data_IF_954163941312
#
_entry.id   IF_954163941312
#
_cell.length_a   1.000
_cell.length_b   1.000
_cell.length_c   1.000
_cell.angle_alpha   90.00
_cell.angle_beta   90.00
_cell.angle_gamma   90.00
#
_symmetry.space_group_name_H-M   'P 1'
#
loop_
_entity.id
_entity.type
_entity.pdbx_description
1 polymer ?
#
# COMPACT_ATOMS: atom_id res chain seq x y z
N UNK A 1 18.57 23.49 19.14
CA UNK A 1 17.26 22.84 19.94
C UNK A 1 16.01 23.92 19.38
N UNK A 2 16.16 24.76 19.42
CA UNK A 2 15.13 25.73 18.58
C UNK A 2 14.48 25.17 17.51
N UNK A 3 15.31 25.25 16.23
CA UNK A 3 15.39 24.99 15.37
C UNK A 3 14.62 23.33 15.01
N UNK A 4 14.72 22.27 15.81
CA UNK A 4 14.86 20.96 15.45
C UNK A 4 12.95 20.89 15.61
N UNK A 5 12.18 21.20 17.22
CA UNK A 5 11.10 21.40 17.36
C UNK A 5 10.25 22.22 16.06
N UNK A 6 10.73 23.11 15.16
CA UNK A 6 9.92 23.91 14.03
C UNK A 6 9.57 23.27 13.01
N UNK A 7 10.15 21.68 12.80
CA UNK A 7 10.43 20.63 11.67
C UNK A 7 8.89 20.27 11.99
N UNK A 8 8.35 20.68 10.49
CA UNK A 8 6.82 19.62 10.17
C UNK A 8 6.88 18.12 10.63
N UNK A 9 7.82 17.52 10.50
CA UNK A 9 8.00 16.03 11.16
C UNK A 9 7.80 15.65 12.15
N UNK A 10 8.35 16.52 12.79
CA UNK A 10 8.64 16.40 14.49
C UNK A 10 7.18 16.89 15.23
N UNK A 11 6.65 17.76 14.62
CA UNK A 11 5.45 18.65 15.13
C UNK A 11 4.12 17.27 15.19
N UNK A 12 4.18 16.88 13.65
CA UNK A 12 3.65 15.70 13.46
C UNK A 12 3.80 14.25 14.71
N UNK A 13 4.89 13.84 14.84
CA UNK A 13 5.38 12.89 15.50
C UNK A 13 4.55 13.44 17.29
N UNK A 14 4.79 14.50 17.48
CA UNK A 14 4.25 14.84 18.38
C UNK A 14 2.98 15.28 18.60
N UNK A 15 2.01 15.57 17.77
CA UNK A 15 0.50 15.32 17.47
C UNK A 15 0.41 14.28 17.63
N UNK A 16 0.72 13.08 17.28
CA UNK A 16 0.62 11.72 16.87
C UNK A 16 0.98 11.00 18.54
N UNK A 17 1.84 11.22 19.21
CA UNK A 17 1.51 10.86 20.69
C UNK A 17 0.35 11.84 21.33
N UNK A 18 -0.03 12.94 21.12
CA UNK A 18 -0.72 13.68 21.70
C UNK A 18 -2.16 13.31 21.50
N UNK A 19 -2.38 12.81 20.20
CA UNK A 19 -3.65 12.80 19.73
C UNK A 19 -3.51 10.71 20.33
N UNK A 20 -2.78 9.91 20.29
CA UNK A 20 -3.03 8.90 20.86
C UNK A 20 -3.37 8.53 22.10
N UNK A 21 -2.53 9.70 23.06
CA UNK A 21 -2.77 9.46 24.60
C UNK A 21 -4.52 9.91 24.46
N UNK A 22 -4.84 11.36 24.10
CA UNK A 22 -5.83 12.15 24.04
C UNK A 22 -7.00 11.01 23.57
N UNK A 23 -7.31 10.27 22.60
CA UNK A 23 -7.65 9.08 22.30
C UNK A 23 -8.13 8.00 23.25
N UNK A 24 -7.01 7.51 23.93
CA UNK A 24 -7.28 6.60 25.42
C UNK A 24 -7.62 7.10 26.24
N UNK A 25 -7.78 8.45 26.45
CA UNK A 25 -8.27 9.62 27.62
C UNK A 25 -9.59 9.35 27.28
N UNK A 26 -10.03 9.79 26.07
CA UNK A 26 -11.14 9.80 25.72
C UNK A 26 -11.50 8.39 25.81
N UNK A 27 -11.55 7.56 25.53
CA UNK A 27 -12.29 6.12 25.88
C UNK A 27 -12.32 5.68 27.32
N UNK A 28 -10.98 6.02 28.17
CA UNK A 28 -11.10 5.97 29.56
C UNK A 28 -12.58 6.70 29.86
N UNK A 29 -12.17 7.92 29.89
CA UNK A 29 -13.00 8.86 30.37
C UNK A 29 -14.51 8.56 30.12
N UNK A 30 -15.25 8.42 28.93
CA UNK A 30 -16.37 7.83 28.12
C UNK A 30 -16.80 7.14 29.72
N UNK A 31 -15.74 5.81 29.16
CA UNK A 31 -15.99 4.42 30.11
C UNK A 31 -16.24 4.70 31.70
N UNK A 32 -15.54 5.82 32.74
CA UNK A 32 -15.70 6.65 33.41
C UNK A 32 -17.24 7.18 33.83
N UNK A 33 -17.36 8.19 32.66
CA UNK A 33 -18.89 8.39 32.79
C UNK A 33 -20.30 8.11 32.61
N UNK A 34 -19.81 6.86 32.18
CA UNK A 34 -21.12 5.48 31.83
C UNK A 34 -20.80 4.98 32.93
N UNK A 35 -19.79 5.19 34.55
CA UNK A 35 -19.90 4.09 35.22
C UNK A 35 -19.51 2.34 34.87
N UNK A 36 -18.71 2.78 33.43
CA UNK A 36 -17.89 1.10 33.18
C UNK A 36 -16.54 0.69 33.81
N UNK A 37 -16.62 -0.72 34.40
CA UNK A 37 -15.75 -1.68 35.41
C UNK A 37 -14.88 -2.38 34.18
N UNK A 38 -14.11 -2.26 33.88
CA UNK A 38 -12.85 -1.68 34.22
C UNK A 38 -12.95 -0.50 33.77
N UNK A 39 -11.89 0.71 34.09
CA UNK A 39 -12.10 1.84 33.17
C UNK A 39 -11.09 1.70 31.93
N UNK A 40 -10.47 0.99 32.15
CA UNK A 40 -9.25 0.43 31.13
C UNK A 40 -9.76 -0.35 30.16
N UNK A 41 -10.30 -0.06 29.11
CA UNK A 41 -10.37 -1.12 27.45
C UNK A 41 -9.58 -1.27 26.72
N UNK A 42 -8.62 -1.73 27.14
CA UNK A 42 -7.49 -1.86 26.22
C UNK A 42 -7.12 -1.63 24.86
N UNK A 43 -8.34 -2.68 24.04
CA UNK A 43 -8.12 -2.60 22.77
C UNK A 43 -8.94 -1.45 21.89
N UNK A 44 -10.17 -1.05 22.61
CA UNK A 44 -11.47 0.68 22.25
C UNK A 44 -10.15 1.55 22.32
N UNK A 45 -9.21 1.83 23.51
CA UNK A 45 -8.18 2.31 24.07
C UNK A 45 -6.84 3.11 22.93
N UNK A 46 -6.58 1.76 22.53
CA UNK A 46 -5.70 1.66 21.06
C UNK A 46 -6.12 2.03 19.82
N UNK A 47 -7.39 1.36 19.44
CA UNK A 47 -7.82 2.00 18.25
C UNK A 47 -8.20 2.87 18.43
N UNK A 48 -9.16 3.72 19.20
CA UNK A 48 -9.46 5.00 18.99
C UNK A 48 -7.97 6.18 19.18
N UNK A 49 -7.05 5.40 20.14
CA UNK A 49 -5.29 6.11 19.93
C UNK A 49 -4.93 5.98 18.87
N UNK A 50 -4.92 5.18 18.43
CA UNK A 50 -4.31 4.99 17.12
C UNK A 50 -4.86 5.81 15.59
N UNK A 51 -6.58 5.93 15.74
CA UNK A 51 -6.94 7.02 15.41
C UNK A 51 -6.76 8.42 15.34
N UNK A 52 -7.10 8.76 16.19
CA UNK A 52 -6.73 10.10 16.68
C UNK A 52 -5.05 10.45 16.80
N UNK A 53 -4.64 9.63 17.34
CA UNK A 53 -3.04 9.75 16.82
C UNK A 53 -2.59 9.93 15.45
N UNK A 54 -3.43 9.25 14.57
CA UNK A 54 -3.09 9.91 12.89
C UNK A 54 -3.65 10.52 12.40
N UNK A 55 -4.68 11.30 13.38
CA UNK A 55 -5.39 12.50 12.91
C UNK A 55 -4.43 13.65 13.59
N UNK A 56 -3.87 13.61 14.77
CA UNK A 56 -2.97 14.30 15.56
C UNK A 56 -1.77 14.42 14.89
N UNK A 57 -0.91 13.60 14.06
CA UNK A 57 0.20 14.01 13.27
C UNK A 57 -0.41 14.43 12.37
N UNK A 58 -1.62 14.13 11.16
CA UNK A 58 -1.68 15.05 9.98
C UNK A 58 -1.86 16.61 10.43
N UNK A 59 -2.22 16.69 11.82
CA UNK A 59 -2.69 18.50 11.86
C UNK A 59 -1.39 18.80 12.27
N UNK A 60 -0.42 17.95 13.10
CA UNK A 60 0.65 18.69 13.43
C UNK A 60 1.69 18.64 12.18
N UNK A 61 1.58 17.89 11.43
CA UNK A 61 2.99 18.18 10.23
C UNK A 61 2.00 19.37 9.61
N UNK A 62 1.04 19.96 9.43
CA UNK A 62 0.15 20.80 9.01
C UNK A 62 -0.41 19.80 7.67
N UNK A 63 -0.94 18.94 7.11
CA UNK A 63 -1.35 18.36 6.12
C UNK A 63 -2.56 18.69 5.89
N UNK A 64 -3.38 19.06 7.23
CA UNK A 64 -4.85 19.04 6.73
C UNK A 64 -5.07 20.71 7.33
N UNK A 65 -4.13 22.11 7.40
CA UNK A 65 -4.10 23.03 7.81
C UNK A 65 -4.73 23.64 6.59
N UNK A 66 -4.29 23.54 4.90
CA UNK A 66 -5.57 24.02 4.28
C UNK A 66 -6.50 24.02 3.99
N UNK A 67 -7.00 22.45 4.51
CA UNK A 67 -8.20 22.29 4.48
C UNK A 67 -9.27 22.67 5.40
N UNK A 68 -8.84 23.19 6.32
CA UNK A 68 -9.38 23.40 8.00
C UNK A 68 -9.59 25.16 7.38
N UNK A 69 -8.47 25.57 6.62
CA UNK A 69 -8.90 26.92 6.03
C UNK A 69 -9.66 27.23 5.15
N UNK A 70 -10.02 26.54 3.90
CA UNK A 70 -11.21 25.96 3.37
C UNK A 70 -12.19 26.17 3.65
N UNK A 71 -12.68 24.99 4.73
CA UNK A 71 -13.86 25.18 5.58
C UNK A 71 -14.68 26.04 6.49
N UNK A 72 -13.62 27.04 6.43
CA UNK A 72 -13.77 28.81 7.06
C UNK A 72 -13.95 29.64 6.00
N UNK A 73 -13.49 29.60 4.80
CA UNK A 73 -13.59 30.54 3.53
C UNK A 73 -12.27 31.07 3.71
N UNK A 74 -10.96 30.66 4.28
CA UNK A 74 -9.39 31.52 4.06
C UNK A 74 -8.94 30.85 2.67
N UNK A 75 -8.58 31.79 2.36
CA UNK A 75 -7.74 31.44 1.26
C UNK A 75 -6.49 30.75 1.21
N UNK A 76 -5.85 30.08 0.37
CA UNK A 76 -4.90 29.18 0.81
C UNK A 76 -3.88 29.25 -0.71
N UNK A 77 -2.76 29.91 -0.80
CA UNK A 77 -2.27 30.04 -2.27
C UNK A 77 -1.40 28.78 -2.02
N UNK A 78 -1.17 28.34 -3.90
CA UNK A 78 -0.47 27.32 -3.98
C UNK A 78 1.29 27.69 -3.67
N UNK A 79 1.71 27.15 -2.30
CA UNK A 79 3.38 27.57 -2.23
C UNK A 79 4.17 26.40 -2.26
N UNK A 80 5.25 26.41 -2.59
CA UNK A 80 6.38 25.42 -3.08
C UNK A 80 7.36 26.25 -2.53
N UNK A 81 7.97 24.77 -1.62
CA UNK A 81 9.05 25.35 -0.62
C UNK A 81 9.32 24.98 1.10
N UNK A 82 9.96 25.27 1.07
CA UNK A 82 10.47 25.63 2.36
C UNK A 82 9.62 26.40 3.63
N UNK A 83 8.75 26.23 4.76
CA UNK A 83 8.66 26.86 5.17
C UNK A 83 9.13 28.23 5.31
N UNK A 84 8.26 29.04 5.35
CA UNK A 84 8.62 31.55 5.72
C UNK A 84 9.58 31.04 6.49
N UNK A 85 11.38 31.50 6.17
CA UNK A 85 12.22 31.73 7.04
C UNK A 85 12.67 30.66 7.79
N UNK A 86 12.53 29.67 7.37
CA UNK A 86 13.15 28.12 7.61
C UNK A 86 14.64 27.91 6.43
N UNK A 87 15.28 26.87 6.43
CA UNK A 87 16.55 26.86 5.49
C UNK A 87 15.59 25.66 4.52
N UNK A 88 15.94 25.66 3.04
CA UNK A 88 15.54 25.23 1.78
C UNK A 88 15.72 23.43 2.33
N UNK A 89 16.02 22.95 2.79
CA UNK A 89 16.39 21.52 3.07
C UNK A 89 14.80 20.96 4.16
N UNK A 90 14.59 22.13 5.09
CA UNK A 90 13.28 21.71 5.40
C UNK A 90 12.03 21.80 5.00
N UNK A 91 12.00 21.64 3.72
CA UNK A 91 10.71 21.35 3.03
C UNK A 91 10.68 19.61 2.72
N UNK A 92 11.83 18.88 3.10
CA UNK A 92 11.28 17.55 2.82
C UNK A 92 11.11 16.95 4.56
N UNK A 93 10.98 17.79 5.27
CA UNK A 93 10.42 17.56 6.84
C UNK A 93 9.16 18.56 7.01
N UNK A 94 8.40 19.17 5.79
CA UNK A 94 7.21 19.83 6.40
C UNK A 94 6.17 19.81 4.96
N UNK A 95 5.31 20.11 5.20
CA UNK A 95 4.27 20.01 3.97
C UNK A 95 5.27 20.61 2.63
N UNK A 96 4.91 20.14 1.54
CA UNK A 96 5.34 20.51 0.41
C UNK A 96 4.62 20.38 -0.67
N UNK A 97 3.91 20.80 -1.67
CA UNK A 97 2.78 21.01 -2.70
C UNK A 97 3.56 20.00 -4.00
N UNK A 98 4.93 20.55 -4.29
CA UNK A 98 5.84 20.51 -5.38
C UNK A 98 5.64 18.13 -5.85
N UNK A 99 5.38 18.10 -6.52
CA UNK A 99 5.47 16.52 -7.10
C UNK A 99 6.83 15.99 -7.08
N UNK A 100 7.49 16.83 -7.55
CA UNK A 100 9.46 16.56 -7.04
C UNK A 100 9.46 16.36 -5.45
N UNK A 101 9.22 16.77 -4.91
CA UNK A 101 9.71 17.18 -3.13
C UNK A 101 8.88 16.08 -2.63
N UNK A 102 7.35 15.56 -3.22
CA UNK A 102 6.67 14.41 -2.92
C UNK A 102 7.17 12.90 -2.96
N UNK A 103 7.59 13.25 -4.49
CA UNK A 103 8.69 12.14 -5.13
C UNK A 103 9.48 11.64 -3.93
N UNK A 104 10.62 12.25 -3.87
CA UNK A 104 11.77 12.56 -2.78
C UNK A 104 11.47 12.08 -1.73
N UNK A 105 10.30 12.81 -0.94
CA UNK A 105 9.31 11.93 0.42
C UNK A 105 9.15 10.99 0.70
N UNK A 106 8.42 10.36 -0.58
CA UNK A 106 7.74 8.83 -0.44
C UNK A 106 9.13 7.65 -0.77
N UNK A 107 9.73 8.27 -1.47
CA UNK A 107 11.38 7.62 -2.17
C UNK A 107 12.15 7.15 -0.80
N UNK A 108 12.45 8.08 0.27
CA UNK A 108 13.41 8.20 1.42
C UNK A 108 12.36 7.77 2.22
N UNK A 109 11.33 7.73 2.56
CA UNK A 109 10.59 7.53 3.48
C UNK A 109 10.23 5.38 2.99
N UNK A 110 9.98 5.13 1.99
CA UNK A 110 9.90 3.84 1.61
C UNK A 110 11.23 3.38 1.94
N UNK A 111 12.42 3.92 1.33
CA UNK A 111 13.96 2.85 1.45
C UNK A 111 13.77 2.77 3.48
N UNK A 112 13.63 3.60 4.34
CA UNK A 112 13.63 3.26 5.55
C UNK A 112 12.33 2.63 5.89
N UNK A 113 11.46 2.66 5.56
CA UNK A 113 10.15 1.25 5.80
C UNK A 113 10.85 0.08 5.45
N UNK A 114 11.90 0.28 4.49
CA UNK A 114 12.00 -1.02 3.81
C UNK A 114 13.15 -1.91 4.25
N UNK A 115 13.83 -0.59 5.02
CA UNK A 115 15.71 -1.48 5.61
C UNK A 115 14.87 -2.19 6.86
N UNK A 116 13.37 -1.28 7.50
CA UNK A 116 13.13 -1.94 8.61
C UNK A 116 12.40 -3.17 8.58
N UNK A 117 11.77 -3.55 7.42
CA UNK A 117 11.38 -4.88 7.01
C UNK A 117 11.98 -5.92 6.44
N UNK A 118 13.43 -5.40 6.07
CA UNK A 118 14.32 -6.30 5.35
C UNK A 118 15.21 -6.41 6.91
N UNK A 119 15.19 -5.87 8.00
CA UNK A 119 16.34 -6.39 8.95
C UNK A 119 15.19 -7.14 9.94
N UNK A 120 13.35 -7.09 10.01
CA UNK A 120 12.82 -8.24 10.40
C UNK A 120 13.21 -9.51 9.78
N UNK A 121 13.49 -9.47 8.22
CA UNK A 121 13.43 -10.77 7.41
C UNK A 121 14.96 -11.12 8.00
N UNK A 122 16.06 -10.70 8.40
CA UNK A 122 17.26 -11.29 8.54
C UNK A 122 16.37 -11.83 10.25
N UNK A 123 16.00 -10.91 11.10
CA UNK A 123 15.53 -11.67 12.21
C UNK A 123 15.11 -12.87 11.90
N UNK A 124 14.03 -12.72 11.50
CA UNK A 124 13.58 -14.75 11.48
C UNK A 124 13.91 -15.83 10.60
N UNK A 125 14.83 -15.15 9.76
CA UNK A 125 16.00 -16.24 8.61
C UNK A 125 17.01 -16.66 10.02
N UNK A 126 17.80 -16.17 11.21
CA UNK A 126 18.15 -16.68 11.91
C UNK A 126 18.29 -17.46 12.34
N UNK A 127 16.56 -17.16 12.67
CA UNK A 127 15.99 -18.04 14.02
C UNK A 127 15.65 -19.44 13.26
N UNK A 128 15.67 -19.54 11.58
CA UNK A 128 15.87 -20.79 10.74
C UNK A 128 16.94 -21.52 10.28
N UNK A 129 18.20 -21.24 10.95
CA UNK A 129 19.60 -21.84 10.66
C UNK A 129 19.12 -23.20 11.08
N UNK A 130 18.46 -23.47 12.18
CA UNK A 130 18.63 -25.11 12.71
C UNK A 130 17.29 -25.32 12.99
N UNK A 131 16.66 -26.25 12.45
CA UNK A 131 15.77 -27.31 13.24
C UNK A 131 15.30 -26.72 14.64
N UNK A 132 14.17 -26.76 14.70
CA UNK A 132 13.35 -26.39 15.93
C UNK A 132 13.04 -24.32 16.56
N UNK A 133 12.83 -24.12 17.42
CA UNK A 133 13.30 -22.83 17.72
C UNK A 133 14.12 -22.49 19.08
N UNK A 134 15.03 -21.64 18.45
CA UNK A 134 16.71 -21.36 18.80
C UNK A 134 16.70 -19.91 19.57
N UNK A 135 15.93 -19.20 19.35
CA UNK A 135 16.60 -17.62 19.83
C UNK A 135 14.66 -16.91 20.34
N UNK A 136 13.79 -17.26 19.80
CA UNK A 136 12.66 -16.77 19.93
C UNK A 136 11.36 -17.67 20.20
N UNK A 137 10.87 -16.91 20.94
CA UNK A 137 9.16 -17.64 21.45
C UNK A 137 8.20 -17.98 19.78
N UNK A 138 7.41 -19.04 20.02
CA UNK A 138 6.65 -19.18 19.01
C UNK A 138 5.86 -17.29 18.38
N UNK A 139 5.45 -16.94 19.56
CA UNK A 139 4.67 -15.75 19.15
C UNK A 139 5.31 -14.42 18.52
N UNK A 140 6.73 -14.89 19.10
CA UNK A 140 7.66 -13.06 18.66
C UNK A 140 7.88 -13.76 17.32
N UNK A 141 8.14 -14.96 16.95
CA UNK A 141 8.85 -15.41 15.48
C UNK A 141 7.13 -15.17 14.46
N UNK A 142 6.29 -15.48 15.11
CA UNK A 142 4.60 -15.15 14.13
C UNK A 142 4.58 -13.61 14.05
N UNK A 143 5.17 -13.10 15.38
CA UNK A 143 4.70 -11.52 14.98
C UNK A 143 6.18 -10.64 14.32
N UNK A 144 7.28 -11.33 14.08
CA UNK A 144 8.26 -10.94 13.48
C UNK A 144 7.82 -10.83 11.52
N UNK A 145 7.96 -12.55 11.58
CA UNK A 145 7.28 -12.76 10.26
C UNK A 145 5.82 -11.98 9.48
N UNK A 146 4.69 -11.36 10.06
CA UNK A 146 3.56 -10.82 10.18
C UNK A 146 4.17 -9.65 9.52
N UNK A 147 4.68 -8.89 10.72
CA UNK A 147 5.23 -7.85 10.69
C UNK A 147 6.34 -7.45 9.47
N UNK A 148 7.05 -8.15 9.16
CA UNK A 148 7.96 -8.12 7.88
C UNK A 148 6.65 -7.81 6.71
N UNK A 149 6.14 -8.95 6.68
CA UNK A 149 4.90 -9.19 5.42
C UNK A 149 4.56 -7.73 4.95
N UNK A 150 3.72 -7.30 6.02
CA UNK A 150 3.30 -5.37 5.94
C UNK A 150 4.01 -5.03 5.31
N UNK A 151 4.98 -4.08 6.07
CA UNK A 151 6.11 -3.47 6.23
C UNK A 151 6.34 -3.59 4.68
N UNK A 152 6.88 -4.38 4.31
CA UNK A 152 7.28 -4.69 2.93
C UNK A 152 6.86 -4.75 2.00
N UNK A 153 5.23 -5.03 1.78
CA UNK A 153 4.57 -4.15 1.41
C UNK A 153 3.94 -2.85 1.41
N UNK A 154 4.06 -2.28 2.42
CA UNK A 154 3.78 -0.87 2.64
C UNK A 154 5.12 0.15 1.98
N UNK A 155 6.49 -0.78 2.26
CA UNK A 155 7.22 0.31 1.42
C UNK A 155 7.65 0.24 0.15
N UNK A 156 6.93 -0.91 -0.58
CA UNK A 156 6.84 -1.00 -2.38
C UNK A 156 6.08 0.42 -2.90
N UNK A 157 4.97 0.03 -1.84
CA UNK A 157 3.87 0.90 -2.07
C UNK A 157 4.24 2.34 -2.30
N UNK A 158 5.11 2.61 -1.00
CA UNK A 158 5.76 4.09 -0.87
C UNK A 158 6.66 4.22 -2.35
N UNK A 159 7.56 3.09 -2.23
CA UNK A 159 8.46 3.32 -3.50
C UNK A 159 7.73 3.16 -5.16
N UNK A 160 6.75 2.67 -5.41
CA UNK A 160 5.80 2.84 -6.54
C UNK A 160 5.14 4.72 -6.13
N UNK A 161 4.77 4.74 -5.08
CA UNK A 161 4.08 6.16 -5.50
C UNK A 161 5.40 7.53 -5.08
N UNK A 162 6.43 6.87 -5.12
CA UNK A 162 7.85 8.33 -5.04
C UNK A 162 7.92 8.24 -6.40
N UNK A 163 8.57 6.86 -7.34
CA UNK A 163 8.79 6.90 -8.33
C UNK A 163 7.33 7.79 -9.46
N UNK A 164 6.13 7.55 -9.06
CA UNK A 164 5.00 7.44 -10.14
C UNK A 164 4.93 9.44 -9.60
N UNK A 165 5.07 9.58 -8.25
CA UNK A 165 4.98 11.25 -7.80
C UNK A 165 6.13 12.24 -8.83
N UNK A 166 7.54 11.46 -8.90
CA UNK A 166 8.90 12.31 -8.77
C UNK A 166 8.80 12.59 -11.13
N UNK A 167 7.64 11.65 -11.25
CA UNK A 167 8.51 11.22 -13.04
C UNK A 167 7.34 11.49 -13.70
N UNK A 168 6.07 10.98 -13.21
CA UNK A 168 4.80 11.71 -14.32
C UNK A 168 4.81 12.85 -14.86
N UNK A 169 4.33 14.28 -13.86
CA UNK A 169 4.44 14.87 -14.26
C UNK A 169 5.48 15.47 -15.34
N UNK A 170 6.39 15.27 -15.29
CA UNK A 170 7.71 15.42 -15.71
C UNK A 170 7.71 14.63 -17.12
N UNK A 171 7.50 13.93 -17.46
CA UNK A 171 7.13 12.53 -18.52
C UNK A 171 5.84 13.42 -19.35
N UNK A 172 5.17 13.66 -18.48
CA UNK A 172 3.99 13.98 -19.89
C UNK A 172 3.98 15.75 -19.96
N UNK A 173 4.85 16.22 -19.12
CA UNK A 173 5.02 18.06 -19.34
C UNK A 173 4.19 18.44 -18.42
N UNK A 174 3.31 18.54 -17.66
CA UNK A 174 2.63 19.13 -16.44
C UNK A 174 3.80 19.40 -15.47
N UNK A 175 3.35 20.73 -15.17
CA UNK A 175 3.65 21.54 -13.98
C UNK A 175 3.77 20.99 -12.71
N UNK A 176 2.98 20.06 -12.68
CA UNK A 176 1.98 19.22 -11.21
C UNK A 176 1.65 18.57 -11.61
N UNK A 177 1.08 17.63 -10.39
CA UNK A 177 0.00 16.98 -9.95
C UNK A 177 -1.67 17.78 -10.14
N UNK A 178 -2.18 17.36 -10.85
CA UNK A 178 -4.03 17.70 -10.69
C UNK A 178 -4.59 18.46 -9.55
N UNK A 179 -4.32 17.73 -8.51
CA UNK A 179 -4.42 17.53 -7.23
C UNK A 179 -2.99 17.65 -6.22
N UNK A 180 -2.51 19.38 -5.73
CA UNK A 180 -1.08 18.89 -5.54
C UNK A 180 -1.64 19.43 -3.81
N UNK A 181 -2.50 19.77 -3.05
CA UNK A 181 -2.94 19.31 -1.55
C UNK A 181 -3.32 17.87 -1.18
N UNK A 182 -4.04 17.36 -2.73
CA UNK A 182 -4.16 16.11 -2.22
C UNK A 182 -3.13 15.27 -2.03
N UNK A 183 -2.30 14.98 -2.82
CA UNK A 183 -0.61 14.96 -3.20
C UNK A 183 -0.36 14.33 -1.60
N UNK A 184 0.10 15.77 -1.29
CA UNK A 184 0.80 15.71 -0.17
C UNK A 184 0.18 15.29 0.96
N UNK A 185 -1.21 15.19 1.42
CA UNK A 185 -2.07 14.54 1.96
C UNK A 185 -2.11 13.21 1.94
N UNK A 186 -1.73 12.33 0.63
CA UNK A 186 -1.72 11.19 0.43
C UNK A 186 -0.08 10.37 1.18
N UNK A 187 1.10 11.45 1.06
CA UNK A 187 2.69 10.87 1.30
C UNK A 187 2.32 11.31 2.79
N UNK A 188 1.53 12.26 3.56
CA UNK A 188 1.67 12.35 4.81
C UNK A 188 1.10 11.38 5.43
N UNK A 189 -0.13 10.75 5.33
CA UNK A 189 -0.94 9.85 5.56
C UNK A 189 -0.48 8.54 5.80
N UNK A 190 0.77 8.28 5.54
CA UNK A 190 1.89 6.76 4.98
C UNK A 190 2.42 7.30 6.50
N UNK A 191 3.13 8.26 6.81
CA UNK A 191 3.47 8.15 7.85
C UNK A 191 3.30 7.53 9.49
N UNK A 192 2.54 8.44 9.92
CA UNK A 192 2.03 7.96 10.83
C UNK A 192 1.10 6.04 11.09
N UNK A 193 0.61 5.95 9.71
CA UNK A 193 0.59 4.67 9.65
C UNK A 193 1.48 3.25 9.63
N UNK A 194 2.92 4.11 8.77
CA UNK A 194 4.07 3.27 9.05
C UNK A 194 4.30 3.12 10.37
N UNK A 195 4.12 3.66 11.32
CA UNK A 195 4.40 4.02 12.16
C UNK A 195 3.13 2.97 13.54
N UNK A 196 2.25 3.07 12.89
CA UNK A 196 0.75 2.55 13.74
C UNK A 196 1.46 0.75 13.47
N UNK A 197 1.67 0.57 12.45
CA UNK A 197 2.63 -1.15 11.81
C UNK A 197 3.49 -0.84 12.92
N UNK A 198 4.65 -0.58 13.60
CA UNK A 198 5.49 -0.52 13.74
C UNK A 198 5.45 -0.62 15.14
N UNK A 199 4.30 -0.04 15.65
CA UNK A 199 3.99 0.26 17.07
C UNK A 199 3.18 -0.92 18.06
N UNK A 200 2.62 -2.16 16.72
CA UNK A 200 1.94 -3.02 16.83
C UNK A 200 2.47 -4.30 17.70
N UNK A 201 3.74 -4.11 17.09
CA UNK A 201 5.02 -4.99 17.40
C UNK A 201 5.00 -4.70 18.65
N UNK A 202 5.24 -3.48 19.31
CA UNK A 202 5.18 -3.46 20.78
C UNK A 202 4.17 -3.81 21.62
N UNK A 203 2.92 -3.70 21.43
CA UNK A 203 1.73 -3.68 21.83
C UNK A 203 1.04 -4.99 22.05
N UNK A 204 1.93 -5.64 21.91
CA UNK A 204 1.83 -7.82 21.60
C UNK A 204 1.93 -8.01 20.52
N UNK A 205 2.24 -7.85 19.37
CA UNK A 205 2.17 -8.16 18.03
C UNK A 205 0.98 -8.89 17.37
N UNK A 206 1.36 -9.70 16.26
CA UNK A 206 0.32 -10.67 16.20
C UNK A 206 0.48 -11.54 15.09
N UNK A 207 -0.28 -12.57 15.44
CA UNK A 207 0.19 -14.25 14.63
C UNK A 207 -0.84 -14.52 13.38
N UNK A 208 -1.41 -13.46 12.69
CA UNK A 208 -1.96 -14.14 11.87
C UNK A 208 -1.31 -14.04 9.96
N UNK A 209 -0.11 -13.79 10.18
CA UNK A 209 0.66 -13.41 9.10
C UNK A 209 -0.15 -11.67 8.24
N UNK A 210 0.43 -10.89 7.65
CA UNK A 210 0.30 -10.15 6.92
C UNK A 210 -1.51 -10.20 6.01
N UNK A 211 -1.85 -11.47 5.82
CA UNK A 211 -3.13 -11.71 5.24
C UNK A 211 -4.16 -11.78 6.67
N UNK A 212 -4.33 -11.15 7.96
CA UNK A 212 -4.94 -11.41 8.56
C UNK A 212 -6.36 -11.73 8.59
N UNK A 213 -6.53 -13.62 8.17
CA UNK A 213 -7.49 -14.48 8.25
C UNK A 213 -8.19 -14.67 9.59
N UNK A 214 -9.64 -14.43 9.46
CA UNK A 214 -10.60 -14.71 10.58
C UNK A 214 -10.77 -16.44 10.45
N UNK A 215 -10.76 -17.07 11.57
CA UNK A 215 -10.79 -16.60 12.40
C UNK A 215 -9.89 -15.98 13.43
N UNK A 216 -8.96 -16.25 12.87
CA UNK A 216 -7.59 -16.42 13.75
C UNK A 216 -7.20 -14.57 14.51
N UNK A 217 -7.58 -13.79 13.03
CA UNK A 217 -7.33 -12.09 13.08
C UNK A 217 -8.77 -11.79 14.21
N UNK A 218 -9.60 -12.49 14.50
CA UNK A 218 -10.49 -11.88 15.88
C UNK A 218 -9.58 -12.34 16.84
N UNK A 219 -8.81 -13.26 17.14
CA UNK A 219 -8.24 -13.51 18.34
C UNK A 219 -7.07 -13.16 18.67
N UNK A 220 -6.39 -12.35 17.57
CA UNK A 220 -5.08 -11.57 17.98
C UNK A 220 -5.17 -10.86 19.18
N UNK A 221 -3.87 -11.02 19.44
CA UNK A 221 -3.47 -9.87 20.56
C UNK A 221 -4.03 -7.98 20.33
N UNK A 222 -3.19 -7.36 21.00
CA UNK A 222 -3.75 -6.10 21.02
C UNK A 222 -2.96 -5.49 19.85
N UNK A 223 -2.06 -6.04 19.22
CA UNK A 223 -1.36 -5.49 18.14
C UNK A 223 -2.05 -5.59 16.95
N UNK A 224 -2.50 -6.57 16.55
CA UNK A 224 -3.90 -6.90 15.42
C UNK A 224 -4.67 -5.56 15.13
N UNK A 225 -5.18 -4.94 16.04
CA UNK A 225 -6.13 -3.79 15.55
C UNK A 225 -5.43 -2.81 15.06
N UNK A 226 -4.08 -2.38 15.79
CA UNK A 226 -3.29 -1.41 15.16
C UNK A 226 -2.68 -1.59 13.95
N UNK A 227 -2.57 -3.12 13.92
CA UNK A 227 -2.06 -3.38 12.46
C UNK A 227 -3.10 -3.53 11.09
N UNK A 228 -4.67 -3.66 11.50
CA UNK A 228 -5.78 -3.38 11.31
C UNK A 228 -5.64 -1.81 10.56
N UNK A 229 -5.56 -1.00 11.79
CA UNK A 229 -5.42 0.57 11.27
C UNK A 229 -4.59 0.72 10.24
N UNK A 230 -3.68 0.43 10.73
CA UNK A 230 -2.47 0.55 9.39
C UNK A 230 -2.16 0.59 8.38
N UNK A 231 -2.65 -0.45 7.90
CA UNK A 231 -3.24 -1.29 6.59
C UNK A 231 -3.83 -0.30 6.22
N UNK A 232 -5.43 -0.27 6.45
CA UNK A 232 -6.55 0.76 6.29
C UNK A 232 -5.87 2.20 5.67
N UNK A 233 -5.10 2.97 6.91
CA UNK A 233 -4.67 4.11 6.48
C UNK A 233 -3.55 4.06 5.35
N UNK A 234 -2.95 3.03 5.10
CA UNK A 234 -2.58 3.28 3.78
C UNK A 234 -2.92 3.04 2.59
N UNK A 235 -3.83 2.40 2.98
CA UNK A 235 -5.35 2.03 1.84
C UNK A 235 -5.73 3.64 1.31
N UNK A 236 -6.29 4.26 2.47
CA UNK A 236 -6.51 5.83 1.66
C UNK A 236 -5.26 6.86 0.81
N UNK A 237 -3.95 6.50 1.32
CA UNK A 237 -3.13 7.14 0.36
C UNK A 237 -2.60 6.57 -1.07
N UNK A 238 -2.83 5.38 -1.02
CA UNK A 238 -3.25 4.88 -2.29
C UNK A 238 -4.32 5.41 -3.08
N UNK A 239 -5.53 5.05 -3.01
CA UNK A 239 -6.98 5.42 -3.63
C UNK A 239 -6.43 7.19 -3.60
N UNK A 240 -6.46 7.82 -3.05
CA UNK A 240 -5.84 9.59 -3.39
C UNK A 240 -4.97 9.50 -4.51
N UNK A 241 -3.85 8.91 -4.09
CA UNK A 241 -2.86 8.93 -5.64
C UNK A 241 -3.35 8.79 -6.75
N UNK A 242 -4.02 6.90 -6.39
CA UNK A 242 -4.70 6.84 -7.83
C UNK A 242 -5.70 7.87 -8.36
N UNK A 243 -6.27 8.41 -7.78
CA UNK A 243 -7.65 9.37 -8.62
C UNK A 243 -6.62 10.39 -8.78
N UNK A 244 -5.84 11.06 -8.17
CA UNK A 244 -4.66 12.30 -8.06
C UNK A 244 -3.97 11.85 -9.64
N UNK A 245 -3.42 11.05 -9.82
CA UNK A 245 -2.37 10.50 -11.24
C UNK A 245 -3.52 10.34 -12.25
N UNK A 246 -5.17 9.53 -12.24
CA UNK A 246 -6.03 9.63 -13.20
C UNK A 246 -6.41 10.44 -13.85
N UNK A 247 -6.45 11.52 -12.93
CA UNK A 247 -7.10 13.41 -13.44
C UNK A 247 -5.45 13.82 -13.79
N UNK A 248 -4.63 13.80 -13.20
CA UNK A 248 -3.34 14.33 -13.71
C UNK A 248 -2.73 14.06 -15.52
N UNK A 249 -3.08 12.84 -15.64
CA UNK A 249 -2.94 11.96 -17.28
C UNK A 249 -3.36 12.40 -17.66
N UNK A 250 -4.95 12.51 -18.10
CA UNK A 250 -6.03 12.62 -18.29
C UNK A 250 -6.37 13.99 -19.16
N UNK A 251 -6.28 14.98 -17.67
CA UNK A 251 -6.41 16.12 -17.96
C UNK A 251 -5.21 17.01 -18.39
N UNK A 252 -3.88 16.95 -17.98
CA UNK A 252 -2.78 18.24 -17.90
C UNK A 252 -1.46 17.44 -18.70
N UNK A 253 -2.04 16.44 -20.00
CA UNK A 253 -1.25 16.70 -21.17
C UNK A 253 -1.26 17.40 -22.11
N UNK A 254 -0.08 17.90 -22.82
CA UNK A 254 -0.28 18.99 -23.77
C UNK A 254 -0.87 17.82 -25.16
N UNK A 255 -1.78 19.42 -25.85
CA UNK A 255 -2.59 18.83 -26.67
C UNK A 255 -1.60 17.94 -27.82
N UNK A 256 -0.46 18.39 -27.80
CA UNK A 256 0.39 17.77 -29.01
C UNK A 256 0.10 15.59 -28.64
N UNK A 257 0.16 15.52 -27.42
CA UNK A 257 0.69 14.27 -26.95
C UNK A 257 -0.66 13.35 -26.74
N UNK A 258 -1.11 12.65 -27.77
CA UNK A 258 -2.10 11.74 -27.58
C UNK A 258 -1.63 10.87 -26.77
N UNK A 259 -2.37 9.71 -26.60
CA UNK A 259 -2.28 8.66 -25.71
C UNK A 259 -1.21 7.79 -26.39
N UNK A 260 -1.46 7.33 -27.29
CA UNK A 260 -0.02 6.50 -28.12
C UNK A 260 1.19 7.30 -28.42
N UNK A 261 1.07 8.17 -27.56
CA UNK A 261 2.84 9.14 -27.57
C UNK A 261 3.35 9.18 -26.44
N UNK A 262 2.29 9.21 -25.25
CA UNK A 262 3.34 8.79 -23.88
C UNK A 262 3.95 8.45 -23.51
N UNK A 263 4.96 8.41 -22.73
CA UNK A 263 6.37 7.43 -22.20
C UNK A 263 5.39 6.20 -21.57
N UNK A 264 6.09 5.35 -21.91
CA UNK A 264 5.98 3.77 -21.71
C UNK A 264 5.52 3.85 -20.14
N UNK A 265 6.17 3.94 -19.00
CA UNK A 265 5.77 4.28 -17.93
C UNK A 265 4.69 5.22 -17.54
N UNK A 266 4.52 6.09 -18.22
CA UNK A 266 2.62 6.49 -17.63
C UNK A 266 1.53 5.55 -18.07
N UNK A 267 1.69 4.78 -18.59
CA UNK A 267 0.98 4.23 -19.42
C UNK A 267 0.88 2.48 -18.31
N UNK A 268 1.72 2.37 -17.52
CA UNK A 268 1.99 1.51 -16.32
C UNK A 268 1.56 1.92 -14.97
N UNK A 269 2.04 3.41 -14.96
CA UNK A 269 1.62 4.21 -13.94
C UNK A 269 -0.09 4.32 -14.00
N UNK A 270 -0.69 4.77 -15.58
CA UNK A 270 -2.25 4.76 -15.40
C UNK A 270 -2.94 3.31 -15.10
N UNK A 271 -2.54 2.41 -15.52
CA UNK A 271 -3.07 0.75 -14.87
C UNK A 271 -2.89 0.72 -13.20
N UNK A 272 -1.74 1.01 -13.03
CA UNK A 272 -1.59 0.53 -10.93
C UNK A 272 -2.27 1.66 -10.50
N UNK A 273 -2.78 3.03 -11.27
CA UNK A 273 -3.50 3.85 -10.65
C UNK A 273 -4.92 3.25 -10.78
N UNK A 274 -5.55 2.96 -11.61
CA UNK A 274 -6.81 1.86 -11.84
C UNK A 274 -7.01 0.99 -10.57
N UNK A 275 -6.44 0.40 -10.79
CA UNK A 275 -6.01 -1.07 -9.31
C UNK A 275 -6.04 0.09 -8.26
N UNK A 276 -5.09 0.80 -7.86
CA UNK A 276 -5.12 1.57 -6.49
C UNK A 276 -6.73 2.10 -6.32
N UNK A 277 -7.29 2.71 -7.34
CA UNK A 277 -8.37 3.17 -6.99
C UNK A 277 -9.58 2.28 -6.81
N UNK A 278 -9.57 1.39 -7.74
CA UNK A 278 -10.72 0.54 -7.57
C UNK A 278 -10.81 -0.63 -6.51
N UNK A 279 -10.05 -0.67 -7.00
CA UNK A 279 -9.29 -2.09 -5.92
C UNK A 279 -9.05 -2.34 -4.13
N UNK A 280 -8.02 -1.11 -4.29
CA UNK A 280 -7.83 -0.80 -2.61
C UNK A 280 -8.92 -0.50 -1.55
N UNK A 281 -10.40 -0.35 -2.06
CA UNK A 281 -11.51 0.24 -1.23
C UNK A 281 -11.66 -1.16 -0.53
N UNK A 282 -11.64 -2.64 -1.65
CA UNK A 282 -11.95 -3.97 -0.65
C UNK A 282 -11.00 -4.17 0.47
N UNK A 283 -10.18 -3.85 0.60
CA UNK A 283 -9.15 -4.60 1.19
C UNK A 283 -9.11 -3.17 2.56
N UNK A 284 -9.59 -2.07 2.62
CA UNK A 284 -9.79 -1.11 3.45
C UNK A 284 -11.18 -1.51 4.34
N UNK A 285 -12.13 -1.77 3.42
CA UNK A 285 -13.69 -2.51 4.10
C UNK A 285 -12.87 -3.47 4.76
N UNK A 286 -12.46 -4.59 4.47
CA UNK A 286 -11.94 -6.43 5.33
C UNK A 286 -11.39 -5.65 6.50
N UNK A 287 -10.50 -4.79 6.45
CA UNK A 287 -9.86 -4.23 7.63
C UNK A 287 -10.64 -3.50 8.90
N UNK A 288 -11.38 -2.79 8.61
CA UNK A 288 -12.53 -1.84 9.12
C UNK A 288 -13.52 -2.93 9.79
N UNK A 289 -13.63 -4.04 9.36
CA UNK A 289 -14.82 -4.78 9.51
C UNK A 289 -14.14 -5.39 10.32
N UNK A 290 -13.36 -5.88 10.58
CA UNK A 290 -12.22 -6.75 11.57
C UNK A 290 -12.00 -5.59 12.58
N UNK A 291 -11.77 -4.31 12.57
CA UNK A 291 -12.18 -3.51 13.58
C UNK A 291 -13.02 -3.53 13.84
N UNK A 292 -14.23 -3.16 13.33
CA UNK A 292 -15.70 -3.42 14.01
C UNK A 292 -15.79 -4.25 14.46
N UNK A 293 -15.58 -5.56 13.83
CA UNK A 293 -16.11 -7.39 14.63
C UNK A 293 -15.59 -7.05 15.92
N UNK A 294 -14.30 -7.04 15.98
CA UNK A 294 -13.69 -6.90 17.50
C UNK A 294 -13.87 -5.52 18.35
N UNK A 295 -13.87 -4.54 18.26
CA UNK A 295 -14.38 -3.55 19.12
C UNK A 295 -15.60 -3.07 19.37
N UNK A 296 -16.89 -3.44 18.19
CA UNK A 296 -18.16 -3.50 18.30
C UNK A 296 -19.04 -4.81 18.58
N UNK A 297 -18.20 -5.83 18.36
CA UNK A 297 -18.99 -7.46 18.22
C UNK A 297 -20.28 -7.61 17.21
N UNK A 298 -19.72 -6.71 16.08
CA UNK A 298 -20.82 -6.82 14.99
C UNK A 298 -20.27 -7.87 14.16
N UNK A 299 -21.11 -9.75 14.35
CA UNK A 299 -20.46 -10.71 13.48
C UNK A 299 -20.99 -10.71 11.88
N UNK A 300 -19.30 -10.56 11.23
CA UNK A 300 -19.08 -10.11 10.04
C UNK A 300 -18.51 -11.59 9.80
N UNK A 301 -17.60 -12.26 10.36
CA UNK A 301 -16.63 -13.38 9.80
C UNK A 301 -16.65 -14.70 10.93
N UNK A 302 -17.21 -14.39 11.98
CA UNK A 302 -17.54 -15.13 13.03
C UNK A 302 -18.16 -15.95 12.65
N UNK A 303 -18.30 -17.01 12.46
CA UNK A 303 -19.51 -18.28 12.20
C UNK A 303 -20.16 -18.76 13.71
N UNK A 304 -19.38 -18.29 15.04
CA UNK A 304 -19.95 -18.47 16.02
C UNK A 304 -21.27 -17.47 16.37
N UNK A 305 -22.67 -17.04 16.52
CA UNK A 305 -23.74 -16.24 16.53
C UNK A 305 -23.10 -15.79 18.24
N UNK A 306 -22.58 -14.91 18.91
CA UNK A 306 -23.57 -14.10 19.86
C UNK A 306 -24.75 -13.94 20.60
N UNK A 307 -24.74 -13.78 21.96
CA UNK A 307 -26.56 -13.79 21.90
C UNK A 307 -27.05 -12.93 21.89
N UNK A 308 -26.55 -11.33 21.43
CA UNK A 308 -27.25 -10.24 21.09
C UNK A 308 -27.88 -10.95 19.47
N UNK A 309 -26.90 -11.40 18.79
CA UNK A 309 -26.74 -11.98 17.37
C UNK A 309 -28.13 -12.64 17.68
N UNK A 310 -28.15 -13.95 18.04
CA UNK A 310 -29.33 -14.91 18.13
C UNK A 310 -30.65 -14.10 18.53
N UNK A 311 -30.56 -13.13 19.63
CA UNK A 311 -32.26 -12.54 19.96
C UNK A 311 -32.12 -12.06 18.52
N UNK A 312 -31.14 -11.68 17.61
CA UNK A 312 -31.84 -10.68 16.58
C UNK A 312 -32.38 -11.67 15.44
N UNK A 313 -31.89 -12.92 15.25
CA UNK A 313 -31.78 -13.86 14.46
C UNK A 313 -31.29 -13.82 13.16
N UNK A 314 -29.87 -13.10 13.91
CA UNK A 314 -29.11 -12.73 12.47
C UNK A 314 -28.32 -13.87 12.01
N UNK A 315 -27.74 -13.92 10.88
CA UNK A 315 -27.48 -15.34 10.41
C UNK A 315 -25.84 -15.46 11.26
N UNK A 316 -25.15 -16.36 10.87
CA UNK A 316 -23.81 -16.64 11.53
C UNK A 316 -22.74 -15.93 10.04
N UNK A 317 -21.81 -15.21 10.83
CA UNK A 317 -20.88 -14.61 9.61
C UNK A 317 -20.10 -15.69 8.96
N UNK A 318 -19.67 -15.06 7.50
CA UNK A 318 -18.39 -15.91 6.97
C UNK A 318 -17.05 -15.37 6.83
N UNK A 319 -16.07 -16.90 7.44
CA UNK A 319 -14.77 -16.09 6.97
C UNK A 319 -14.35 -16.35 5.67
N UNK A 320 -14.91 -16.95 5.08
CA UNK A 320 -14.61 -16.95 3.73
C UNK A 320 -14.75 -15.95 2.61
N UNK A 321 -16.01 -15.17 3.13
CA UNK A 321 -16.46 -13.38 2.49
C UNK A 321 -14.62 -12.71 2.82
N UNK A 322 -14.27 -12.86 4.07
CA UNK A 322 -13.50 -12.08 4.19
C UNK A 322 -11.81 -12.40 3.39
N UNK A 323 -11.61 -13.94 2.88
CA UNK A 323 -10.91 -14.14 2.01
C UNK A 323 -10.98 -13.49 0.77
N UNK A 324 -12.33 -13.15 -0.36
CA UNK A 324 -13.09 -13.10 -1.07
C UNK A 324 -12.46 -11.49 -1.22
N UNK A 325 -13.06 -10.44 0.25
CA UNK A 325 -12.78 -9.37 0.18
C UNK A 325 -11.18 -8.64 -0.38
N UNK A 326 -10.53 -9.40 0.81
CA UNK A 326 -8.68 -9.62 0.94
C UNK A 326 -8.08 -9.46 -0.60
N UNK A 327 -8.86 -10.70 -1.23
CA UNK A 327 -8.29 -11.27 -2.03
C UNK A 327 -8.30 -10.31 -3.90
N UNK A 328 -9.73 -10.07 -3.59
CA UNK A 328 -10.09 -9.10 -4.23
C UNK A 328 -9.19 -7.69 -4.51
N UNK A 329 -8.70 -7.31 -3.70
CA UNK A 329 -7.54 -6.26 -3.59
C UNK A 329 -6.14 -6.97 -3.89
N UNK A 330 -5.98 -7.85 -2.82
CA UNK A 330 -4.83 -8.15 -2.73
C UNK A 330 -3.90 -8.99 -4.12
N UNK A 331 -4.51 -9.29 -4.57
CA UNK A 331 -4.15 -9.49 -5.93
C UNK A 331 -3.97 -8.70 -6.75
N UNK A 332 -4.90 -8.02 -7.54
CA UNK A 332 -4.82 -6.49 -7.96
C UNK A 332 -3.69 -5.91 -7.39
N UNK A 333 -3.29 -5.71 -6.05
CA UNK A 333 -1.55 -5.00 -5.53
C UNK A 333 -0.63 -5.80 -6.26
N UNK A 334 -0.38 -7.04 -6.08
CA UNK A 334 0.88 -7.41 -6.97
C UNK A 334 1.04 -6.69 -8.23
N UNK A 335 -0.08 -6.37 -9.16
CA UNK A 335 -0.28 -5.98 -10.16
C UNK A 335 0.39 -4.33 -9.95
N UNK A 336 -0.07 -3.26 -8.91
CA UNK A 336 0.18 -2.22 -8.13
C UNK A 336 1.78 -2.26 -8.37
N UNK A 337 2.30 -3.24 -7.68
CA UNK A 337 3.80 -3.31 -7.92
C UNK A 337 4.80 -3.60 -8.99
N UNK A 338 4.08 -4.55 -9.47
CA UNK A 338 4.92 -5.37 -10.76
C UNK A 338 4.77 -4.13 -12.36
N UNK A 339 3.21 -3.76 -12.20
CA UNK A 339 3.52 -2.69 -13.31
C UNK A 339 4.17 -1.81 -13.73
N UNK A 340 4.68 -0.70 -12.43
CA UNK A 340 5.71 0.65 -12.57
C UNK A 340 7.11 -0.39 -12.71
N UNK A 341 6.81 -1.47 -12.06
CA UNK A 341 8.48 -1.90 -12.80
C UNK A 341 8.66 -2.49 -13.74
N UNK A 342 7.48 -3.10 -14.78
CA UNK A 342 7.49 -3.46 -15.59
C UNK A 342 7.88 -2.11 -16.75
N UNK A 343 7.06 -1.05 -16.61
CA UNK A 343 7.44 0.36 -17.05
C UNK A 343 8.94 1.07 -17.26
N UNK A 344 9.37 1.05 -16.11
CA UNK A 344 11.10 1.62 -15.60
C UNK A 344 11.71 0.44 -16.44
N UNK A 345 11.77 -1.04 -16.81
CA UNK A 345 12.19 -1.81 -17.49
C UNK A 345 12.28 -1.35 -19.24
N UNK A 346 10.70 -1.30 -19.78
CA UNK A 346 10.26 -0.46 -20.79
C UNK A 346 11.34 0.72 -21.05
N UNK A 347 11.05 1.92 -20.48
CA UNK A 347 11.72 2.94 -20.47
C UNK A 347 13.46 2.88 -20.47
N UNK A 348 13.99 1.70 -19.62
CA UNK A 348 15.72 1.98 -19.74
C UNK A 348 16.31 1.01 -20.56
N UNK A 349 14.93 -0.11 -21.16
CA UNK A 349 16.08 -0.95 -22.22
C UNK A 349 16.22 -0.16 -24.05
N UNK A 350 15.17 0.91 -24.12
CA UNK A 350 15.86 1.75 -25.31
C UNK A 350 16.95 2.79 -25.02
N UNK A 351 17.13 3.10 -24.07
CA UNK A 351 18.32 4.37 -23.76
C UNK A 351 19.66 2.74 -23.90
N UNK A 352 19.70 2.11 -23.19
CA UNK A 352 20.95 1.26 -22.94
C UNK A 352 21.26 0.36 -24.41
N UNK A 353 19.87 0.14 -25.11
CA UNK A 353 19.91 -0.27 -26.01
C UNK A 353 20.37 0.08 -27.58
N UNK A 354 20.18 1.50 -27.25
CA UNK A 354 19.67 2.62 -28.21
C UNK A 354 19.52 2.38 -29.68
N UNK A 355 18.01 1.82 -29.20
CA UNK A 355 16.99 1.43 -30.35
C UNK A 355 15.54 1.52 -29.38
N UNK A 356 14.67 1.99 -30.16
CA UNK A 356 13.16 2.64 -30.19
C UNK A 356 12.75 1.01 -29.50
N UNK A 357 11.72 1.30 -28.48
CA UNK A 357 10.96 0.20 -28.07
C UNK A 357 10.27 -0.44 -29.08
N UNK A 358 10.56 -1.92 -29.04
CA UNK A 358 9.49 -2.91 -30.14
C UNK A 358 8.47 -2.87 -29.55
N UNK A 359 7.36 -2.99 -30.06
CA UNK A 359 6.07 -3.17 -30.02
C UNK A 359 5.47 -2.31 -28.94
N UNK A 360 5.54 -1.19 -28.72
CA UNK A 360 5.25 0.04 -27.97
C UNK A 360 3.76 0.24 -27.66
N UNK A 361 2.96 -0.02 -28.54
CA UNK A 361 1.52 -0.08 -28.60
C UNK A 361 1.14 -1.25 -28.01
N UNK A 362 1.64 -2.32 -28.14
CA UNK A 362 1.30 -4.07 -27.28
C UNK A 362 1.86 -3.85 -25.84
N UNK A 363 2.86 -3.53 -25.47
CA UNK A 363 3.25 -3.41 -23.99
C UNK A 363 2.57 -2.17 -23.46
N UNK A 364 1.97 -0.88 -24.29
CA UNK A 364 1.06 -0.06 -23.43
C UNK A 364 -0.24 -0.87 -23.11
N UNK A 365 -1.18 -1.67 -24.10
CA UNK A 365 -2.48 -2.35 -24.26
C UNK A 365 -2.04 -3.23 -23.38
N UNK A 366 -0.98 -4.08 -23.21
CA UNK A 366 -0.57 -5.34 -22.16
C UNK A 366 -0.64 -4.64 -20.84
N UNK A 367 -0.39 -3.66 -20.27
CA UNK A 367 -0.45 -3.00 -19.14
C UNK A 367 -1.48 -2.75 -18.63
N UNK A 368 -2.56 -2.20 -19.54
CA UNK A 368 -4.17 -2.01 -19.31
C UNK A 368 -4.90 -3.61 -19.22
N UNK A 369 -4.40 -4.30 -20.17
CA UNK A 369 -4.79 -5.80 -19.73
C UNK A 369 -4.67 -6.55 -18.72
N UNK A 370 -3.55 -6.39 -17.80
CA UNK A 370 -2.86 -6.70 -16.92
C UNK A 370 -3.86 -6.36 -15.85
N UNK A 371 -4.02 -4.70 -15.96
CA UNK A 371 -4.79 -4.19 -14.75
C UNK A 371 -5.99 -4.51 -14.65
N UNK A 372 -7.05 -4.55 -16.20
CA UNK A 372 -8.11 -4.91 -16.36
C UNK A 372 -8.46 -7.05 -15.96
N UNK A 373 -7.33 -7.90 -16.19
CA UNK A 373 -7.49 -8.87 -15.94
C UNK A 373 -6.98 -9.51 -14.29
N UNK A 374 -6.43 -8.33 -13.59
CA UNK A 374 -6.03 -8.47 -12.28
C UNK A 374 -7.60 -8.40 -11.45
N UNK A 375 -8.20 -7.94 -11.94
CA UNK A 375 -9.83 -8.41 -11.11
C UNK A 375 -10.34 -9.12 -11.17
N UNK A 376 -10.03 -10.39 -11.86
CA UNK A 376 -10.64 -11.54 -12.83
C UNK A 376 -10.55 -12.68 -12.04
N UNK A 377 -8.95 -12.58 -11.51
CA UNK A 377 -8.45 -13.61 -11.01
C UNK A 377 -7.93 -14.00 -9.64
N UNK A 378 -8.42 -12.86 -8.27
CA UNK A 378 -8.22 -13.71 -7.53
C UNK A 378 -7.98 -14.11 -6.43
N UNK A 379 -9.59 -14.95 -6.84
CA UNK A 379 -9.89 -16.48 -6.17
C UNK A 379 -8.74 -17.63 -6.24
N UNK A 380 -7.71 -17.23 -7.41
CA UNK A 380 -6.33 -18.57 -6.83
C UNK A 380 -5.49 -18.86 -6.48
N UNK A 381 -6.12 -17.24 -4.98
CA UNK A 381 -5.51 -17.86 -3.77
C UNK A 381 -6.32 -18.74 -2.76
N UNK A 382 -7.20 -18.65 -3.44
CA UNK A 382 -8.50 -19.44 -2.30
C UNK A 382 -9.12 -21.16 -3.04
N UNK A 383 -8.19 -21.60 -3.31
CA UNK A 383 -8.24 -22.75 -4.51
C UNK A 383 -8.55 -23.94 -3.06
N UNK A 384 -8.07 -23.47 -2.25
CA UNK A 384 -8.11 -24.88 -0.74
C UNK A 384 -9.02 -24.30 0.38
N UNK A 385 -9.79 -22.90 0.07
CA UNK A 385 -10.59 -22.18 1.02
C UNK A 385 -11.76 -22.86 1.27
N UNK A 386 -12.35 -23.92 0.64
CA UNK A 386 -13.62 -24.16 0.73
C UNK A 386 -14.63 -23.44 0.11
N UNK A 387 -14.17 -22.12 -1.00
CA UNK A 387 -15.02 -21.96 -2.19
C UNK A 387 -15.71 -22.61 -2.80
N UNK A 388 -16.76 -21.93 -3.19
CA UNK A 388 -17.77 -23.12 -4.00
C UNK A 388 -16.67 -23.63 -5.69
N UNK A 389 -17.03 -24.73 -5.92
CA UNK A 389 -16.23 -25.95 -6.90
C UNK A 389 -16.75 -25.39 -8.11
N UNK A 390 -17.46 -25.17 -8.23
CA UNK A 390 -17.85 -24.10 -9.96
C UNK A 390 -17.34 -23.01 -10.10
N UNK A 391 -16.55 -22.20 -9.58
CA UNK A 391 -15.88 -21.18 -9.45
C UNK A 391 -14.33 -21.35 -9.89
N UNK A 392 -13.37 -22.59 -9.45
CA UNK A 392 -12.20 -22.99 -9.08
C UNK A 392 -11.47 -22.65 -10.78
N UNK A 393 -12.44 -23.88 -11.45
CA UNK A 393 -11.99 -23.88 -12.82
C UNK A 393 -12.20 -22.40 -13.83
N UNK A 394 -12.96 -21.39 -13.89
CA UNK A 394 -13.02 -19.94 -14.10
C UNK A 394 -11.58 -19.76 -14.02
N UNK A 395 -11.56 -19.47 -12.52
CA UNK A 395 -10.55 -18.54 -11.93
C UNK A 395 -9.15 -18.99 -12.65
N UNK A 396 -8.98 -20.70 -12.75
CA UNK A 396 -7.83 -20.99 -13.21
C UNK A 396 -7.27 -20.35 -14.50
N UNK A 397 -8.43 -20.62 -15.28
CA UNK A 397 -8.31 -20.49 -17.02
C UNK A 397 -8.33 -19.21 -16.68
N UNK A 398 -8.96 -18.00 -16.15
CA UNK A 398 -8.66 -16.62 -15.96
C UNK A 398 -6.76 -15.98 -15.74
N UNK A 399 -6.34 -16.92 -14.84
CA UNK A 399 -4.82 -16.80 -14.12
C UNK A 399 -4.02 -17.00 -15.43
N UNK A 400 -4.55 -18.28 -15.87
CA UNK A 400 -3.33 -18.41 -17.27
C UNK A 400 -2.62 -18.00 -18.29
N UNK A 401 -5.00 -16.88 -18.56
CA UNK A 401 -4.47 -15.93 -19.43
C UNK A 401 -3.66 -14.79 -19.31
N UNK A 402 -3.30 -14.38 -18.14
CA UNK A 402 -2.67 -13.37 -17.71
C UNK A 402 -1.25 -13.85 -18.09
N UNK A 403 -0.90 -14.63 -17.96
CA UNK A 403 0.50 -14.95 -18.62
C UNK A 403 0.86 -14.53 -19.92
N UNK A 404 -0.24 -13.78 -21.05
CA UNK A 404 -0.03 -13.71 -22.13
C UNK A 404 0.11 -12.22 -22.53
N UNK A 405 -0.52 -10.82 -21.80
CA UNK A 405 -0.16 -9.74 -21.46
C UNK A 405 1.32 -10.01 -21.01
N UNK A 406 1.98 -10.84 -20.29
CA UNK A 406 3.10 -10.47 -19.40
C UNK A 406 4.16 -10.81 -20.38
N UNK A 407 4.01 -12.05 -21.39
CA UNK A 407 4.53 -12.75 -22.62
C UNK A 407 4.75 -11.76 -23.53
N UNK A 408 3.49 -11.04 -23.87
CA UNK A 408 4.05 -9.69 -24.79
C UNK A 408 4.87 -8.96 -24.64
N UNK A 409 5.48 -8.33 -23.69
CA UNK A 409 6.23 -7.27 -22.89
C UNK A 409 7.88 -8.10 -22.91
N UNK A 410 7.67 -9.31 -22.56
CA UNK A 410 9.39 -10.29 -22.44
C UNK A 410 9.63 -10.52 -24.09
N UNK A 411 8.65 -10.65 -25.03
CA UNK A 411 8.98 -10.83 -26.56
C UNK A 411 9.50 -9.57 -26.92
N UNK A 412 8.36 -8.09 -26.38
CA UNK A 412 8.74 -7.34 -26.84
C UNK A 412 10.28 -6.95 -26.43
N UNK A 413 10.88 -6.42 -24.85
CA UNK A 413 11.94 -6.44 -25.01
C UNK A 413 12.88 -7.58 -25.45
N UNK A 414 13.47 -8.36 -25.38
CA UNK A 414 13.81 -9.57 -26.11
C UNK A 414 13.83 -8.86 -27.59
N UNK A 415 13.01 -7.85 -28.21
CA UNK A 415 12.88 -7.41 -29.87
C UNK A 415 14.03 -6.01 -29.40
N UNK A 416 13.58 -5.24 -28.33
CA UNK A 416 14.44 -4.52 -28.15
C UNK A 416 15.76 -4.42 -28.16
N UNK A 417 16.40 -5.21 -27.45
CA UNK A 417 17.51 -5.91 -27.11
C UNK A 417 18.07 -6.22 -28.19
N UNK A 418 17.53 -7.02 -29.41
CA UNK A 418 17.98 -8.03 -30.60
C UNK A 418 18.56 -6.66 -31.46
N UNK A 419 19.91 -6.61 -32.15
CA UNK A 419 19.87 -6.06 -32.87
C UNK A 419 20.61 -4.27 -32.80
N UNK A 420 20.54 -4.44 -31.12
CA UNK A 420 20.81 -3.36 -30.23
C UNK A 420 22.25 -3.13 -30.36
N UNK A 421 22.52 -1.66 -30.16
CA UNK A 421 24.23 -1.57 -29.49
C UNK A 421 24.15 -1.06 -27.77
N UNK A 422 24.52 -2.36 -27.06
CA UNK A 422 24.38 -2.49 -25.48
C UNK A 422 25.43 -1.68 -25.16
N UNK A 423 24.94 -1.44 -24.02
CA UNK A 423 25.57 -0.57 -22.68
C UNK A 423 25.24 -1.18 -21.47
N UNK A 424 26.59 -1.44 -20.83
CA UNK A 424 25.81 -2.31 -19.04
C UNK A 424 26.39 -1.26 -18.12
N UNK A 425 25.47 -0.05 -18.01
CA UNK A 425 26.12 0.85 -16.77
C UNK A 425 25.37 0.30 -15.54
N UNK A 426 24.69 0.45 -14.39
CA UNK A 426 24.33 -0.18 -13.09
C UNK A 426 23.06 -0.01 -13.61
N UNK A 427 22.51 0.44 -13.70
CA UNK A 427 20.70 0.46 -14.41
C UNK A 427 20.01 -0.52 -14.97
N UNK A 428 21.27 -0.79 -16.35
CA UNK A 428 20.69 -1.76 -17.06
C UNK A 428 21.15 -3.09 -16.23
N UNK A 429 22.51 -3.44 -15.57
CA UNK A 429 22.37 -4.55 -15.21
C UNK A 429 21.31 -4.77 -14.14
N UNK A 430 20.66 -3.83 -13.41
CA UNK A 430 19.24 -4.27 -12.66
C UNK A 430 18.49 -4.53 -13.70
N UNK A 431 17.95 -3.91 -14.93
CA UNK A 431 16.92 -4.04 -15.65
C UNK A 431 17.30 -5.74 -16.23
N UNK A 432 18.26 -6.09 -16.73
CA UNK A 432 19.05 -7.86 -16.96
C UNK A 432 18.78 -8.55 -15.89
N UNK A 433 18.96 -8.28 -14.79
CA UNK A 433 18.38 -8.43 -13.43
C UNK A 433 17.12 -9.10 -13.62
N UNK A 434 16.41 -8.17 -13.30
CA UNK A 434 15.10 -8.02 -13.14
C UNK A 434 14.24 -8.96 -14.30
N UNK A 435 14.53 -8.91 -15.54
CA UNK A 435 14.11 -9.99 -16.72
C UNK A 435 14.52 -11.37 -16.15
N UNK A 436 15.36 -11.64 -15.71
CA UNK A 436 15.95 -13.10 -15.07
C UNK A 436 15.19 -13.48 -14.53
N UNK A 437 15.28 -13.11 -12.90
CA UNK A 437 14.32 -13.17 -12.30
C UNK A 437 13.47 -13.56 -12.44
N UNK A 438 12.67 -12.52 -13.18
CA UNK A 438 11.10 -12.60 -13.38
C UNK A 438 10.82 -13.27 -14.17
N UNK A 439 12.00 -13.74 -14.97
CA UNK A 439 11.00 -15.12 -15.95
C UNK A 439 11.11 -16.37 -14.67
N UNK A 440 12.19 -16.38 -14.02
CA UNK A 440 12.49 -17.69 -13.29
C UNK A 440 11.14 -17.71 -12.30
N UNK A 441 10.54 -16.55 -11.98
CA UNK A 441 9.52 -16.47 -10.78
C UNK A 441 8.03 -16.74 -11.76
N UNK A 442 8.12 -16.26 -13.04
CA UNK A 442 7.01 -16.28 -13.53
C UNK A 442 6.80 -17.63 -14.44
N UNK A 443 8.04 -18.51 -14.38
CA UNK A 443 7.29 -19.75 -15.01
C UNK A 443 6.84 -21.21 -13.47
N UNK A 444 7.06 -20.41 -12.40
CA UNK A 444 6.44 -20.94 -11.07
C UNK A 444 4.87 -20.84 -11.00
N UNK A 445 4.48 -19.54 -11.82
CA UNK A 445 3.31 -19.47 -11.35
C UNK A 445 2.26 -20.15 -12.11
N UNK A 446 2.08 -20.54 -13.21
CA UNK A 446 0.91 -21.16 -13.79
C UNK A 446 1.18 -22.83 -13.18
N UNK A 447 1.83 -23.77 -12.67
CA UNK A 447 1.65 -24.56 -11.72
C UNK A 447 0.93 -24.57 -10.97
N UNK A 448 1.43 -23.72 -9.91
CA UNK A 448 0.85 -22.82 -8.51
C UNK A 448 -0.78 -22.59 -8.57
N UNK A 449 -1.17 -22.07 -9.96
CA UNK A 449 -2.69 -21.52 -10.50
C UNK A 449 -3.06 -22.67 -10.91
N UNK A 450 -2.73 -24.19 -11.10
CA UNK A 450 -3.55 -25.05 -11.53
C UNK A 450 -4.17 -26.14 -10.43
N UNK A 451 -4.63 -26.46 -10.37
CA UNK A 451 -5.87 -26.99 -9.30
C UNK A 451 -6.07 -28.43 -10.27
N UNK A 452 -5.35 -29.66 -9.31
CA UNK A 452 -5.51 -31.13 -10.02
C UNK A 452 -6.70 -31.42 -9.45
N UNK A 453 -7.46 -32.46 -9.98
CA UNK A 453 -8.76 -32.75 -9.57
C UNK A 453 -8.59 -33.84 -8.45
#
# INVERSE_FOLDING_TARGET
MRTFFKLGFVRGLLGQVLGTLFGMGLVTGTRAALGYDPLWAAEPAWVIGGLLGTLGFMIGVGALTDWAKWAIGVETPMHHGAPAGQPEWTRYFAVDLSHKVIGVQYTVWGIMVLLVGGFLATLFRVELLQPGMQYFTTDRYNTLISAHGIIMISAILLGVGGMINYLVPLMIGASDMAFPRLNAFGFWINVPASLLLITAMFVGGWDTGWTAYPPNSLRTALGGPLFFLGFYTIGISSIVGGLNLLVTVFTMRPPSMNLFRMPIFVWAAVGTSVLQLLATQLVGLAMLMLIVERSLHMGFFTPVLNEAAKALNSPPGDPVLFQHLFWFYSHPAVYVFVLPGLGIISELLPVFARKPLFGYKWIALSSIGIAFLGFLVWAHHMFTSGMSNYLRLPFMYATLIIAVPTGVKFFSWLGTLWGGKLTYPTPMLFVLGAISVFLLGGLTGPPAATITY
#
